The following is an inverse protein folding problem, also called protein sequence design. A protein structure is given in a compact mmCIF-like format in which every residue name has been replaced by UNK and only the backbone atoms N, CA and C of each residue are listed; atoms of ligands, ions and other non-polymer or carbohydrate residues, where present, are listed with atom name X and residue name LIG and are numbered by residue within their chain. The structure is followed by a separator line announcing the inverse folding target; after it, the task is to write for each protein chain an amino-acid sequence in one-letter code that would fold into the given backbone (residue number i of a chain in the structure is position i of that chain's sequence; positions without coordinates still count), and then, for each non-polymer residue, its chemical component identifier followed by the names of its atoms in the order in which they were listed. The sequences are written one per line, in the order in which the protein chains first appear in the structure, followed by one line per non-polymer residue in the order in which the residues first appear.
data_IF_957479839877
#
_entry.id   IF_957479839877
#
_cell.length_a   1.000
_cell.length_b   1.000
_cell.length_c   1.000
_cell.angle_alpha   90.00
_cell.angle_beta   90.00
_cell.angle_gamma   90.00
#
_symmetry.space_group_name_H-M   'P 1'
#
loop_
_entity.id
_entity.type
_entity.pdbx_description
1 polymer ?
#
# COMPACT_ATOMS: atom_id res chain seq x y z
N UNK A 1 -5.37 -10.10 4.00
CA UNK A 1 -3.78 -9.55 4.23
C UNK A 1 -2.40 -10.94 4.28
N UNK A 2 -1.32 -10.52 3.54
CA UNK A 2 -0.32 -11.21 4.19
C UNK A 2 0.43 -10.41 4.76
N UNK A 3 1.17 -11.15 5.85
CA UNK A 3 2.44 -10.84 6.30
C UNK A 3 3.41 -11.20 6.29
N UNK A 4 5.11 -10.55 6.65
CA UNK A 4 6.22 -11.20 6.78
C UNK A 4 6.78 -10.59 7.59
N UNK A 5 7.90 -11.24 8.45
CA UNK A 5 8.55 -11.04 9.60
C UNK A 5 9.84 -10.02 9.02
N UNK A 6 10.48 -8.99 9.76
CA UNK A 6 11.49 -8.27 9.19
C UNK A 6 12.02 -7.78 10.78
N UNK A 7 13.03 -7.96 10.67
CA UNK A 7 13.98 -7.88 12.11
C UNK A 7 14.14 -5.82 12.39
N UNK A 8 14.66 -5.77 11.00
CA UNK A 8 14.68 -4.15 11.07
C UNK A 8 13.55 -3.19 11.08
N UNK A 9 12.38 -3.53 11.67
CA UNK A 9 11.51 -2.57 11.68
C UNK A 9 10.68 -2.70 12.83
N UNK A 10 9.94 -1.79 13.05
CA UNK A 10 9.57 -1.75 14.74
C UNK A 10 8.57 -2.87 15.04
N UNK A 11 7.89 -3.17 14.24
CA UNK A 11 7.29 -4.09 14.84
C UNK A 11 7.68 -5.53 14.07
N UNK A 12 8.63 -5.88 14.05
CA UNK A 12 9.39 -6.96 13.42
C UNK A 12 8.52 -7.81 12.12
N UNK A 13 7.23 -7.04 11.46
CA UNK A 13 6.40 -7.40 10.35
C UNK A 13 5.77 -6.65 10.03
N UNK A 14 5.89 -6.79 9.12
CA UNK A 14 5.34 -5.66 7.58
C UNK A 14 4.28 -6.22 6.80
N UNK A 15 3.25 -6.03 6.64
CA UNK A 15 2.36 -5.48 5.16
C UNK A 15 2.23 -6.13 3.90
N UNK A 16 2.13 -7.68 3.21
CA UNK A 16 2.52 -7.90 1.87
C UNK A 16 1.31 -7.40 1.33
N UNK A 17 1.81 -6.82 -0.08
CA UNK A 17 1.08 -6.02 -1.30
C UNK A 17 1.15 -6.26 -2.33
N UNK A 18 0.95 -7.48 -3.12
CA UNK A 18 1.68 -7.31 -4.73
C UNK A 18 1.48 -6.98 -5.87
N UNK A 19 0.18 -6.52 -5.79
CA UNK A 19 -0.04 -5.21 -6.55
C UNK A 19 0.19 -3.79 -6.80
N UNK A 20 0.45 -4.01 -5.71
CA UNK A 20 1.75 -1.78 -4.89
C UNK A 20 3.14 -1.96 -4.71
N UNK A 21 3.90 -3.13 -4.53
CA UNK A 21 5.03 -3.29 -4.27
C UNK A 21 5.80 -4.06 -4.84
N UNK A 22 6.99 -3.91 -5.46
CA UNK A 22 8.03 -4.95 -6.21
C UNK A 22 8.48 -6.08 -5.07
N UNK A 23 8.77 -5.50 -4.58
CA UNK A 23 9.27 -6.58 -3.41
C UNK A 23 8.46 -7.28 -2.84
N UNK A 24 6.96 -7.30 -2.40
CA UNK A 24 6.02 -7.56 -2.20
C UNK A 24 5.31 -8.57 -3.21
N UNK A 25 5.45 -8.48 -4.58
CA UNK A 25 5.34 -8.77 -5.88
C UNK A 25 6.27 -10.30 -5.92
N UNK A 26 7.69 -9.76 -5.66
CA UNK A 26 8.57 -11.09 -6.13
C UNK A 26 8.32 -12.08 -4.37
N UNK A 27 8.21 -11.51 -3.24
CA UNK A 27 7.63 -12.85 -2.34
C UNK A 27 6.11 -13.64 -2.53
N UNK A 28 5.64 -12.60 -3.20
CA UNK A 28 4.01 -13.29 -3.39
C UNK A 28 4.48 -14.49 -4.46
N UNK A 29 5.27 -14.01 -5.06
CA UNK A 29 5.13 -14.91 -6.64
C UNK A 29 6.27 -16.71 -6.11
N UNK A 30 7.15 -16.39 -4.83
CA UNK A 30 8.22 -17.21 -3.93
C UNK A 30 7.17 -17.61 -3.45
N UNK A 31 5.60 -17.64 -3.45
CA UNK A 31 5.04 -17.99 -2.68
C UNK A 31 3.26 -18.55 -3.19
N UNK A 32 3.52 -18.70 -4.54
CA UNK A 32 2.48 -18.94 -5.30
C UNK A 32 0.86 -18.11 -5.07
N UNK A 33 1.35 -17.09 -4.46
CA UNK A 33 0.27 -15.72 -4.36
C UNK A 33 -0.30 -14.95 -5.52
N UNK A 34 -1.78 -14.64 -6.08
CA UNK A 34 -1.51 -14.06 -6.90
C UNK A 34 -1.65 -12.43 -6.50
N UNK A 35 -1.59 -11.73 -7.53
CA UNK A 35 -1.41 -10.25 -6.89
C UNK A 35 -3.11 -9.91 -7.13
N UNK A 36 -2.64 -8.69 -6.19
CA UNK A 36 -4.76 -8.12 -5.69
C UNK A 36 -4.09 -6.23 -5.67
N UNK A 37 -4.78 -6.14 -6.81
CA UNK A 37 -5.07 -4.38 -6.75
C UNK A 37 -6.27 -3.74 -6.41
N UNK A 38 -5.89 -2.79 -5.36
CA UNK A 38 -7.32 -2.14 -4.76
C UNK A 38 -6.74 -0.51 -5.48
N UNK A 39 -5.88 -0.11 -6.45
CA UNK A 39 -5.86 1.36 -7.36
C UNK A 39 -5.30 0.66 -8.67
N UNK A 40 -6.09 0.17 -9.55
CA UNK A 40 -6.29 -0.27 -11.03
C UNK A 40 -5.28 0.97 -11.69
N UNK A 41 -5.40 2.05 -11.19
CA UNK A 41 -4.77 2.93 -12.32
C UNK A 41 -3.31 2.35 -13.13
N UNK A 42 -2.64 1.31 -12.72
CA UNK A 42 -1.45 0.96 -13.62
C UNK A 42 -1.12 -0.25 -14.17
N UNK A 43 -2.14 -0.98 -13.98
CA UNK A 43 -2.29 -2.20 -14.73
C UNK A 43 -3.54 -3.12 -15.16
N UNK A 44 -3.71 -2.90 -16.41
CA UNK A 44 -4.93 -3.60 -17.17
C UNK A 44 -5.08 -5.13 -16.54
N UNK A 45 -4.04 -5.67 -16.11
CA UNK A 45 -4.01 -7.69 -16.17
C UNK A 45 -4.02 -7.67 -14.85
N UNK A 46 -3.88 -7.11 -13.43
CA UNK A 46 -3.94 -7.41 -12.46
C UNK A 46 -5.46 -7.25 -11.94
N UNK A 47 -6.08 -7.99 -11.44
CA UNK A 47 -7.71 -8.20 -10.98
C UNK A 47 -7.36 -6.77 -10.15
N UNK A 48 -8.89 -6.20 -10.28
CA UNK A 48 -9.18 -5.58 -8.86
C UNK A 48 -9.94 -6.29 -7.81
N UNK A 49 -9.47 -5.76 -6.90
CA UNK A 49 -10.21 -6.32 -5.09
C UNK A 49 -11.46 -6.32 -5.63
N UNK A 50 -12.16 -7.68 -4.96
CA UNK A 50 -13.59 -7.83 -5.24
C UNK A 50 -14.34 -6.70 -4.40
N UNK A 51 -15.44 -6.86 -4.88
CA UNK A 51 -16.47 -5.33 -4.43
C UNK A 51 -16.89 -5.66 -2.80
N UNK A 52 -16.90 -6.75 -2.28
CA UNK A 52 -17.01 -7.21 -1.34
C UNK A 52 -16.12 -6.64 0.15
N UNK A 53 -15.03 -5.69 -0.72
CA UNK A 53 -14.28 -5.44 0.47
C UNK A 53 -14.70 -3.79 0.38
N UNK A 54 -15.04 -3.36 1.37
CA UNK A 54 -15.14 -1.82 1.98
C UNK A 54 -13.90 -1.10 1.33
N UNK A 55 -13.73 -1.48 0.37
CA UNK A 55 -12.50 0.10 -0.14
C UNK A 55 -13.36 1.28 -0.86
N UNK A 56 -12.68 2.73 -0.21
CA UNK A 56 -12.90 3.78 -0.80
C UNK A 56 -13.00 3.89 -2.86
N UNK A 57 -13.83 3.33 -2.94
CA UNK A 57 -13.84 3.97 -4.68
C UNK A 57 -14.43 4.91 -5.24
N UNK A 58 -13.74 5.22 -6.14
CA UNK A 58 -13.90 6.17 -7.14
C UNK A 58 -13.39 7.62 -6.48
N UNK A 59 -12.90 7.80 -5.58
CA UNK A 59 -11.66 8.90 -4.43
C UNK A 59 -10.47 8.89 -5.08
N UNK A 60 -9.80 9.72 -4.88
CA UNK A 60 -8.28 10.01 -5.25
C UNK A 60 -7.22 9.32 -3.49
N UNK A 61 -6.37 8.19 -4.35
CA UNK A 61 -5.86 7.31 -3.14
C UNK A 61 -5.44 8.32 -1.71
N UNK A 62 -4.76 9.44 -1.73
CA UNK A 62 -4.62 9.84 -0.68
C UNK A 62 -5.86 10.20 0.63
N UNK A 63 -7.02 10.77 -0.28
CA UNK A 63 -8.64 10.87 0.43
C UNK A 63 -9.16 9.06 0.96
N UNK A 64 -8.52 8.57 -0.11
CA UNK A 64 -8.72 6.71 0.23
C UNK A 64 -7.95 6.61 1.61
N UNK A 65 -6.68 7.07 2.01
CA UNK A 65 -6.19 6.71 2.65
C UNK A 65 -6.26 7.35 4.16
N UNK A 66 -6.95 8.55 4.49
CA UNK A 66 -7.60 9.28 5.05
C UNK A 66 -8.69 8.44 5.68
N UNK A 67 -9.32 8.40 4.55
CA UNK A 67 -11.29 7.29 5.19
C UNK A 67 -10.96 6.08 5.82
N UNK A 68 -9.52 5.43 5.79
CA UNK A 68 -9.12 3.74 5.87
C UNK A 68 -8.75 3.94 6.95
N UNK A 69 -7.84 5.18 7.18
CA UNK A 69 -7.74 5.32 8.63
C UNK A 69 -8.77 5.99 9.91
N UNK A 70 -9.60 6.79 9.34
CA UNK A 70 -11.12 6.89 10.32
C UNK A 70 -11.84 5.35 10.61
N UNK A 71 -11.94 4.67 9.66
CA UNK A 71 -12.32 3.38 9.26
C UNK A 71 -12.13 2.53 10.12
N UNK A 72 -10.63 2.44 10.41
CA UNK A 72 -9.48 1.41 11.14
C UNK A 72 -9.85 1.55 12.94
N UNK A 73 -9.81 3.42 12.98
CA UNK A 73 -10.23 4.00 14.06
C UNK A 73 -11.51 3.56 15.24
N UNK A 74 -12.82 3.88 14.25
CA UNK A 74 -14.04 2.92 14.72
C UNK A 74 -14.51 2.01 14.87
N UNK A 75 -13.48 1.30 14.23
CA UNK A 75 -13.37 -0.21 14.48
C UNK A 75 -12.53 -0.66 15.77
N UNK A 76 -11.58 0.27 16.22
CA UNK A 76 -10.42 0.05 17.35
C UNK A 76 -9.37 -1.05 16.85
N UNK A 77 -9.11 -1.31 15.65
CA UNK A 77 -7.87 -1.61 14.56
C UNK A 77 -7.05 -1.03 14.53
N UNK A 78 -6.95 0.66 14.33
CA UNK A 78 -5.86 1.49 14.50
C UNK A 78 -5.26 1.95 16.17
N UNK A 79 -3.76 1.80 15.80
CA UNK A 79 -3.06 1.47 17.14
C UNK A 79 -2.31 3.22 17.34
N UNK A 80 -1.44 3.44 16.41
CA UNK A 80 -0.93 4.38 16.80
C UNK A 80 -0.23 5.41 15.14
N UNK A 81 -0.11 6.64 14.91
CA UNK A 81 0.82 7.00 14.30
C UNK A 81 1.84 7.69 14.68
N UNK A 82 3.22 7.30 13.59
CA UNK A 82 4.11 8.08 13.98
C UNK A 82 4.91 8.45 12.95
N UNK A 83 5.60 9.73 12.62
CA UNK A 83 6.73 10.34 11.46
C UNK A 83 7.24 9.00 11.19
N UNK A 84 7.10 9.08 9.80
CA UNK A 84 8.46 8.38 9.01
C UNK A 84 9.04 8.93 7.90
N UNK A 85 10.16 9.16 8.00
CA UNK A 85 11.22 9.65 6.57
C UNK A 85 10.81 8.40 6.02
N UNK A 86 10.86 8.83 4.78
CA UNK A 86 10.99 8.11 3.45
C UNK A 86 11.49 8.71 2.22
N UNK A 87 11.98 7.73 1.07
CA UNK A 87 12.35 8.18 -0.03
C UNK A 87 10.81 7.91 -0.81
N UNK A 88 10.41 9.02 -1.58
CA UNK A 88 9.25 8.93 -2.64
C UNK A 88 9.60 9.23 -3.93
N UNK A 89 9.77 8.00 -4.59
CA UNK A 89 9.88 8.03 -6.19
C UNK A 89 9.16 9.06 -6.90
N UNK A 90 10.13 9.86 -7.01
CA UNK A 90 8.94 10.88 -8.24
C UNK A 90 9.64 11.44 -9.82
N UNK A 91 8.41 11.16 -10.52
CA UNK A 91 8.79 11.07 -11.94
C UNK A 91 9.69 11.97 -12.41
N UNK A 92 10.59 11.64 -12.68
CA UNK A 92 12.03 12.48 -13.33
C UNK A 92 11.58 13.38 -14.18
N UNK A 93 10.11 13.55 -15.02
CA UNK A 93 10.02 14.33 -16.15
C UNK A 93 8.75 15.30 -15.45
N UNK A 94 8.05 15.07 -14.71
CA UNK A 94 6.97 16.15 -13.77
C UNK A 94 7.71 16.60 -13.12
N UNK A 95 8.71 16.58 -12.59
CA UNK A 95 9.68 17.14 -11.04
C UNK A 95 10.96 17.03 -11.52
N UNK A 96 11.35 18.01 -12.22
CA UNK A 96 12.87 17.97 -13.26
C UNK A 96 13.53 18.77 -11.68
N UNK A 97 13.33 19.45 -11.08
CA UNK A 97 13.83 19.80 -9.56
C UNK A 97 13.69 18.88 -8.84
N UNK A 98 15.37 18.55 -7.86
CA UNK A 98 15.04 17.92 -6.72
C UNK A 98 14.06 18.54 -5.31
N UNK A 99 13.67 18.17 -4.95
CA UNK A 99 12.78 18.05 -3.43
C UNK A 99 13.70 18.23 -2.14
N UNK A 100 13.80 19.28 -1.90
CA UNK A 100 14.30 19.09 -0.83
C UNK A 100 14.01 17.97 0.34
N UNK A 101 15.16 16.89 1.12
CA UNK A 101 14.32 16.28 2.25
C UNK A 101 13.90 16.91 3.36
#
# INVERSE_FOLDING_TARGET
AAVTSVSSVPTGAVKVTPGHSPADLALAQAHGRPPLSVCPLSLPSVPSVPSCVPCPQGVHRFVAREKVVAALAERGLYRATQDHAMTLPMCRYCCPHPVPL
#
